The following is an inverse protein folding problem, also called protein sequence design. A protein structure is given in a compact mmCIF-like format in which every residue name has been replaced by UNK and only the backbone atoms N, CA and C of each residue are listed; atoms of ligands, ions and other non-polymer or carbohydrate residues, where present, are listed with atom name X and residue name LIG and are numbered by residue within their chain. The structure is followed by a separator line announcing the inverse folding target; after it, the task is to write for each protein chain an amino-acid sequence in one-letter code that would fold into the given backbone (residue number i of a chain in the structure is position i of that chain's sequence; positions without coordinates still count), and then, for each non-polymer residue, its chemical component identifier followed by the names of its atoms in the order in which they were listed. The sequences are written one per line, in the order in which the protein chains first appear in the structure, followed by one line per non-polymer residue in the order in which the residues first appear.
data_IF_257584245857
#
_entry.id   IF_257584245857
#
_cell.length_a   1.000
_cell.length_b   1.000
_cell.length_c   1.000
_cell.angle_alpha   90.00
_cell.angle_beta   90.00
_cell.angle_gamma   90.00
#
_symmetry.space_group_name_H-M   'P 1'
#
loop_
_entity.id
_entity.type
_entity.pdbx_description
1 polymer ?
#
# COMPACT_ATOMS: atom_id res chain seq x y z
N UNK A 1 10.14 -9.54 1.08
CA UNK A 1 9.52 -8.25 0.88
C UNK A 1 8.64 -8.04 1.97
N UNK A 2 8.45 -7.06 2.40
CA UNK A 2 7.41 -6.69 3.16
C UNK A 2 5.53 -7.64 2.58
N UNK A 3 5.03 -8.04 3.48
CA UNK A 3 3.58 -8.79 2.90
C UNK A 3 2.31 -7.31 3.54
N UNK A 4 1.15 -7.04 3.24
CA UNK A 4 0.71 -6.16 3.02
C UNK A 4 0.10 -5.73 4.60
N UNK A 5 -0.34 -6.95 5.36
CA UNK A 5 -0.16 -6.73 6.48
C UNK A 5 0.94 -6.82 7.46
N UNK A 6 2.26 -6.60 7.97
CA UNK A 6 3.41 -5.86 7.86
C UNK A 6 3.40 -4.51 7.69
N UNK A 7 3.54 -3.91 6.22
CA UNK A 7 3.33 -2.68 6.23
C UNK A 7 2.12 -1.87 6.17
N UNK A 8 0.98 -2.58 6.81
CA UNK A 8 -0.10 -2.02 7.88
C UNK A 8 0.55 -1.72 9.47
N UNK A 9 0.85 -2.85 9.66
CA UNK A 9 1.46 -2.41 11.22
C UNK A 9 2.46 -1.56 11.14
N UNK A 10 3.63 -1.35 10.35
CA UNK A 10 4.25 -0.58 10.11
C UNK A 10 3.84 1.04 10.16
N UNK A 11 2.76 0.78 9.55
CA UNK A 11 2.00 2.35 8.67
C UNK A 11 1.43 2.78 10.61
N UNK A 12 0.89 2.01 11.13
CA UNK A 12 -0.27 2.11 12.14
C UNK A 12 0.91 2.21 13.47
N UNK A 13 2.06 1.75 12.96
CA UNK A 13 3.65 1.83 14.85
C UNK A 13 3.78 3.64 14.12
N UNK A 14 4.03 3.77 12.91
CA UNK A 14 4.20 5.01 12.37
C UNK A 14 3.19 6.09 13.01
N UNK A 15 2.19 6.08 12.58
CA UNK A 15 0.75 7.18 13.01
C UNK A 15 0.77 6.63 15.08
N UNK A 16 0.86 6.02 15.18
CA UNK A 16 1.09 6.05 16.91
C UNK A 16 2.28 6.92 17.74
N UNK A 17 3.33 6.77 16.89
CA UNK A 17 4.70 7.84 17.09
C UNK A 17 4.69 8.96 16.64
N UNK A 18 3.54 9.36 15.85
CA UNK A 18 3.83 11.10 15.52
C UNK A 18 2.68 11.22 16.63
N UNK A 19 1.78 10.60 17.25
CA UNK A 19 0.95 11.38 18.14
C UNK A 19 1.92 11.20 19.32
N UNK A 20 2.63 11.17 19.13
CA UNK A 20 3.60 10.83 20.78
C UNK A 20 3.94 12.57 21.60
N UNK A 21 3.21 12.86 22.42
CA UNK A 21 3.55 14.28 23.01
C UNK A 21 4.75 14.87 22.93
N UNK A 22 5.76 13.70 22.48
CA UNK A 22 7.13 13.79 23.32
C UNK A 22 7.79 14.14 22.19
N UNK A 23 7.58 14.07 20.62
CA UNK A 23 7.82 13.82 19.27
C UNK A 23 7.87 15.30 18.52
N UNK A 24 8.95 15.62 18.20
CA UNK A 24 9.00 17.22 17.43
C UNK A 24 8.29 17.02 16.10
N UNK A 25 7.88 18.23 16.04
CA UNK A 25 6.82 18.29 14.74
C UNK A 25 7.41 17.73 13.31
N UNK A 26 8.72 18.01 13.29
CA UNK A 26 9.61 17.81 11.89
C UNK A 26 9.57 16.35 12.29
N UNK A 27 10.17 15.65 13.20
CA UNK A 27 10.21 13.80 12.99
C UNK A 27 8.18 13.51 12.94
N UNK A 28 7.10 14.23 13.57
CA UNK A 28 6.19 13.62 13.43
C UNK A 28 5.80 13.98 11.66
N UNK A 29 5.62 14.93 11.22
CA UNK A 29 5.99 14.78 9.81
C UNK A 29 6.42 13.50 9.22
N UNK A 30 7.64 13.49 9.17
CA UNK A 30 8.57 12.18 8.79
C UNK A 30 7.36 11.18 8.79
N UNK A 31 7.19 11.02 10.30
CA UNK A 31 6.33 9.77 10.46
C UNK A 31 5.04 9.71 9.80
N UNK A 32 4.44 10.68 9.61
CA UNK A 32 3.46 10.37 8.93
C UNK A 32 3.65 10.36 7.73
N UNK A 33 4.21 10.82 6.72
CA UNK A 33 5.14 10.45 5.07
C UNK A 33 4.80 9.04 5.40
N UNK A 34 5.98 8.57 6.10
CA UNK A 34 6.45 7.16 5.86
C UNK A 34 5.20 6.11 6.15
N UNK A 35 4.33 6.40 7.21
CA UNK A 35 2.82 5.84 7.59
C UNK A 35 2.31 6.07 6.24
N UNK A 36 1.98 6.70 5.60
CA UNK A 36 0.86 7.03 4.01
C UNK A 36 1.51 6.19 3.37
N UNK A 37 3.24 5.78 2.99
CA UNK A 37 3.63 4.98 2.14
C UNK A 37 3.59 3.76 2.32
N UNK A 38 3.40 3.36 3.39
CA UNK A 38 3.39 2.00 3.44
C UNK A 38 2.04 1.20 3.53
N UNK A 39 1.05 2.28 4.15
CA UNK A 39 -0.60 2.12 4.31
C UNK A 39 -0.90 2.04 2.57
N UNK A 40 -0.18 3.29 1.80
CA UNK A 40 -0.37 2.68 -0.11
C UNK A 40 0.22 1.26 -0.56
N UNK A 41 1.45 1.05 -0.05
CA UNK A 41 2.23 -0.27 -0.43
C UNK A 41 1.27 -1.31 0.05
N UNK A 42 0.84 -1.64 1.19
CA UNK A 42 0.18 -2.68 1.75
C UNK A 42 -1.08 -2.71 0.62
N UNK A 43 -2.16 -1.47 0.57
CA UNK A 43 -2.96 -2.10 -0.56
C UNK A 43 -2.52 -2.26 -2.30
N UNK A 44 -1.03 -1.78 -2.82
CA UNK A 44 -0.84 -2.44 -3.87
C UNK A 44 -0.18 -3.76 -3.73
N UNK A 45 0.06 -4.28 -2.53
CA UNK A 45 0.51 -5.78 -2.12
C UNK A 45 -0.32 -6.48 -1.94
N UNK A 46 -2.12 -6.25 -1.61
CA UNK A 46 -3.00 -6.94 -1.26
C UNK A 46 -3.69 -7.12 -2.68
N UNK A 47 -3.15 -6.31 -3.68
CA UNK A 47 -4.28 -5.93 -5.08
C UNK A 47 -3.50 -6.89 -5.81
N UNK A 48 -1.77 -7.05 -5.97
CA UNK A 48 -0.94 -7.91 -6.15
C UNK A 48 -1.78 -9.22 -5.79
N UNK A 49 -1.76 -9.64 -4.71
CA UNK A 49 -2.05 -11.15 -4.41
C UNK A 49 -3.41 -11.23 -4.84
N UNK A 50 -4.02 -10.64 -4.73
CA UNK A 50 -5.12 -10.71 -5.65
C UNK A 50 -5.33 -11.07 -7.09
N UNK A 51 -4.86 -10.20 -8.02
CA UNK A 51 -4.13 -10.54 -9.29
C UNK A 51 -3.64 -11.83 -9.58
N UNK A 52 -2.17 -12.66 -8.78
CA UNK A 52 -1.75 -13.32 -8.98
C UNK A 52 -2.78 -14.63 -8.80
N UNK A 53 -3.71 -14.38 -7.54
CA UNK A 53 -4.60 -15.76 -7.40
C UNK A 53 -5.59 -15.82 -8.40
N UNK A 54 -6.20 -14.89 -9.19
CA UNK A 54 -6.89 -14.87 -10.50
C UNK A 54 -6.03 -15.53 -11.63
N UNK A 55 -5.19 -14.66 -11.68
CA UNK A 55 -4.27 -15.68 -12.57
C UNK A 55 -4.01 -17.15 -12.68
N UNK A 56 -3.53 -17.47 -11.42
CA UNK A 56 -3.00 -18.93 -11.31
C UNK A 56 -4.80 -19.26 -11.07
N UNK A 57 -5.84 -18.95 -11.57
CA UNK A 57 -7.03 -19.40 -11.46
C UNK A 57 -7.79 -19.50 -12.91
N UNK A 58 -6.73 -19.34 -13.81
CA UNK A 58 -7.26 -19.03 -15.03
C UNK A 58 -7.97 -18.02 -15.67
N UNK A 59 -8.38 -17.14 -14.55
CA UNK A 59 -9.29 -16.26 -14.65
C UNK A 59 -8.61 -15.11 -15.39
N UNK A 60 -8.31 -14.38 -16.56
CA UNK A 60 -7.64 -13.27 -17.40
C UNK A 60 -7.84 -12.37 -16.27
N UNK A 61 -7.05 -11.49 -15.61
CA UNK A 61 -7.00 -10.58 -14.98
C UNK A 61 -7.78 -9.64 -15.92
N UNK A 62 -9.26 -9.15 -15.67
CA UNK A 62 -10.35 -8.31 -16.21
C UNK A 62 -9.43 -7.12 -16.39
N UNK A 63 -8.89 -6.96 -18.37
CA UNK A 63 -8.80 -5.67 -19.04
C UNK A 63 -7.97 -5.29 -18.66
N UNK A 64 -6.19 -5.78 -18.79
CA UNK A 64 -5.75 -4.47 -19.57
C UNK A 64 -5.69 -4.41 -20.79
N UNK A 65 -6.77 -3.64 -21.32
CA UNK A 65 -7.47 -4.01 -22.69
C UNK A 65 -6.87 -2.26 -23.01
N UNK A 66 -5.96 -2.67 -24.17
CA UNK A 66 -5.93 -0.94 -24.69
C UNK A 66 -6.89 -0.18 -25.11
N UNK A 67 -6.78 0.90 -24.79
CA UNK A 67 -7.54 1.54 -25.57
C UNK A 67 -7.71 1.57 -26.64
N UNK A 68 -8.13 1.33 -27.56
CA UNK A 68 -8.39 0.93 -29.27
C UNK A 68 -9.16 2.50 -29.46
N UNK A 69 -7.86 3.48 -29.99
CA UNK A 69 -8.24 4.56 -30.36
C UNK A 69 -8.37 4.23 -32.38
N UNK A 70 -9.71 4.58 -31.85
CA UNK A 70 -10.75 4.60 -33.31
C UNK A 70 -10.79 6.05 -33.58
N UNK A 71 -9.85 5.80 -34.77
CA UNK A 71 -10.31 6.77 -36.16
C UNK A 71 -8.87 8.17 -35.91
#
# INVERSE_FOLDING_TARGET
MLTAAECQAQANKCKRLAQNPGTSEHRAALLRNIARSLAGLANQLDRLTAITRDEARGQPASADRPIARTN
#
